data_IF_682761010606
#
_entry.id   IF_682761010606
#
_cell.length_a   1.000
_cell.length_b   1.000
_cell.length_c   1.000
_cell.angle_alpha   90.00
_cell.angle_beta   90.00
_cell.angle_gamma   90.00
#
_symmetry.space_group_name_H-M   'P 1'
#
loop_
_entity.id
_entity.type
_entity.pdbx_description
1 polymer ?
#
# COMPACT_ATOMS: atom_id res chain seq x y z
N UNK A 1 20.17 4.87 -22.94
CA UNK A 1 19.35 4.75 -22.30
C UNK A 1 19.80 3.99 -21.10
N UNK A 2 19.90 4.08 -20.12
CA UNK A 2 20.24 3.30 -18.44
C UNK A 2 19.15 3.32 -17.79
N UNK A 3 18.37 2.54 -17.65
CA UNK A 3 17.54 2.20 -16.46
C UNK A 3 17.96 1.49 -15.33
N UNK A 4 16.81 2.08 -14.05
CA UNK A 4 16.64 1.31 -12.45
C UNK A 4 15.13 0.91 -12.72
N UNK A 5 15.08 -0.20 -11.69
CA UNK A 5 13.90 -0.16 -11.75
C UNK A 5 13.51 0.79 -10.14
N UNK A 6 11.97 1.11 -10.15
CA UNK A 6 11.50 1.96 -9.27
C UNK A 6 11.70 1.50 -7.89
N UNK A 7 12.18 2.35 -7.08
CA UNK A 7 12.22 1.84 -5.31
C UNK A 7 10.75 2.03 -5.07
N UNK A 8 10.04 2.69 -5.17
CA UNK A 8 8.64 2.51 -4.67
C UNK A 8 7.79 1.97 -5.38
N UNK A 9 7.70 0.84 -5.40
CA UNK A 9 6.84 -0.55 -5.63
C UNK A 9 6.35 -1.64 -4.74
N UNK A 10 5.39 -2.34 -5.08
CA UNK A 10 5.17 -3.23 -4.27
C UNK A 10 4.61 -3.73 -5.19
N UNK A 11 4.89 -5.26 -5.24
CA UNK A 11 4.60 -6.69 -6.04
C UNK A 11 3.53 -7.32 -5.14
N UNK A 12 2.16 -8.06 -5.04
CA UNK A 12 1.29 -8.46 -4.35
C UNK A 12 -0.16 -9.54 -5.42
N UNK A 13 -0.61 -10.70 -4.94
CA UNK A 13 -1.51 -10.77 -5.68
C UNK A 13 -2.40 -10.89 -4.96
N UNK A 14 -3.60 -10.74 -6.70
CA UNK A 14 -5.07 -10.15 -5.77
C UNK A 14 -5.91 -11.12 -6.97
N UNK A 15 -7.19 -11.68 -6.89
CA UNK A 15 -7.57 -12.39 -7.62
C UNK A 15 -7.09 -13.44 -8.43
N UNK A 16 -5.90 -13.77 -7.85
CA UNK A 16 -5.39 -15.10 -9.11
C UNK A 16 -4.56 -14.67 -9.65
N UNK A 17 -4.26 -12.86 -9.93
CA UNK A 17 -3.36 -12.01 -11.11
C UNK A 17 -1.99 -11.34 -9.85
N UNK A 18 -0.82 -11.28 -10.60
CA UNK A 18 -0.12 -10.58 -10.19
C UNK A 18 -0.75 -8.84 -10.29
N UNK A 19 -0.14 -7.99 -9.26
CA UNK A 19 -0.82 -6.92 -8.82
C UNK A 19 1.36 -6.11 -8.87
N UNK A 20 1.36 -5.16 -9.91
CA UNK A 20 2.30 -4.37 -9.14
C UNK A 20 2.07 -2.70 -8.91
N UNK A 21 1.99 -2.27 -8.14
CA UNK A 21 1.54 -1.04 -7.84
C UNK A 21 2.63 0.28 -7.06
N UNK A 22 3.34 1.07 -7.82
CA UNK A 22 3.67 2.26 -8.03
C UNK A 22 3.35 3.04 -6.63
N UNK A 23 3.54 2.71 -5.28
CA UNK A 23 2.87 3.99 -4.58
C UNK A 23 3.13 5.51 -4.29
N UNK A 24 4.33 5.97 -5.03
CA UNK A 24 4.55 7.10 -5.68
C UNK A 24 3.52 7.99 -6.65
N UNK A 25 3.29 6.76 -7.60
CA UNK A 25 2.13 7.36 -8.82
C UNK A 25 1.27 6.94 -8.43
N UNK A 26 0.74 6.15 -7.46
CA UNK A 26 -0.46 5.48 -6.93
C UNK A 26 -1.10 4.48 -8.40
N UNK A 27 -0.40 4.16 -9.04
CA UNK A 27 -0.83 3.32 -9.97
C UNK A 27 -0.38 2.08 -10.02
N UNK A 28 -1.93 1.04 -10.06
CA UNK A 28 -1.31 -0.52 -9.95
C UNK A 28 -1.85 -0.79 -11.47
N UNK A 29 -1.08 -1.72 -11.73
CA UNK A 29 -1.20 -2.64 -13.02
C UNK A 29 -1.40 -4.11 -12.72
N UNK A 30 -2.01 -4.74 -13.76
CA UNK A 30 -2.00 -6.45 -13.53
C UNK A 30 -0.59 -6.94 -14.14
N UNK A 31 0.30 -7.59 -13.66
CA UNK A 31 1.64 -8.00 -14.80
C UNK A 31 1.69 -9.57 -15.07
N UNK A 32 2.06 -10.27 -16.10
CA UNK A 32 2.77 -11.41 -15.85
C UNK A 32 4.07 -11.63 -14.85
N UNK A 33 4.15 -13.04 -14.61
CA UNK A 33 5.09 -13.43 -13.58
C UNK A 33 6.34 -12.89 -14.35
N UNK A 34 6.57 -13.14 -15.60
CA UNK A 34 8.04 -13.19 -15.87
C UNK A 34 8.35 -11.77 -15.98
N UNK A 35 7.34 -10.57 -15.81
CA UNK A 35 7.80 -9.28 -15.47
C UNK A 35 8.39 -8.74 -14.49
N UNK A 36 8.52 -9.87 -13.20
CA UNK A 36 9.42 -9.72 -12.25
C UNK A 36 10.52 -10.00 -12.33
N UNK A 37 10.77 -11.09 -13.30
CA UNK A 37 12.39 -11.00 -13.51
C UNK A 37 13.39 -9.73 -14.19
N UNK A 38 12.28 -9.08 -15.47
CA UNK A 38 12.87 -7.75 -16.29
C UNK A 38 13.09 -6.70 -14.84
N UNK A 39 12.06 -6.91 -14.10
CA UNK A 39 12.40 -5.74 -13.08
C UNK A 39 13.56 -5.76 -12.00
N UNK A 40 13.32 -7.11 -11.50
CA UNK A 40 14.70 -7.96 -11.23
C UNK A 40 16.48 -7.47 -11.54
N UNK A 41 16.19 -7.82 -12.83
CA UNK A 41 17.38 -7.34 -13.82
C UNK A 41 18.08 -6.04 -13.76
N UNK A 42 16.73 -5.19 -13.57
CA UNK A 42 17.04 -3.51 -13.47
C UNK A 42 17.34 -3.15 -12.14
N UNK A 43 17.23 -3.58 -11.13
CA UNK A 43 17.62 -3.53 -9.50
C UNK A 43 18.96 -2.45 -8.82
N UNK A 44 19.81 -2.73 -10.12
CA UNK A 44 20.97 -1.96 -10.38
C UNK A 44 20.82 -1.49 -11.98
N UNK A 45 21.11 -0.33 -12.17
CA UNK A 45 21.29 0.77 -13.37
C UNK A 45 21.87 -0.61 -14.54
N UNK A 46 21.33 -0.44 -15.19
CA UNK A 46 21.38 -1.76 -16.88
C UNK A 46 20.94 -0.71 -17.95
N UNK A 47 20.89 -1.24 -19.20
CA UNK A 47 21.39 -0.26 -20.00
C UNK A 47 20.00 -1.64 -21.35
N UNK A 48 19.36 -1.03 -22.09
CA UNK A 48 18.55 -1.69 -23.06
C UNK A 48 18.99 -2.52 -23.83
N UNK A 49 20.45 -2.73 -24.07
CA UNK A 49 21.02 -3.25 -24.50
C UNK A 49 21.58 -5.04 -24.16
N UNK A 50 22.04 -4.48 -22.94
CA UNK A 50 22.49 -5.54 -21.99
C UNK A 50 21.04 -6.34 -21.27
N UNK A 51 20.02 -5.82 -21.53
CA UNK A 51 18.56 -6.76 -21.39
C UNK A 51 18.07 -7.36 -22.86
N UNK A 52 18.74 -6.35 -23.65
CA UNK A 52 18.33 -7.92 -25.44
C UNK A 52 19.05 -8.68 -25.12
N UNK A 53 19.91 -8.69 -24.61
CA UNK A 53 21.32 -9.98 -24.63
C UNK A 53 21.06 -10.45 -23.32
N UNK A 54 20.41 -10.63 -21.95
CA UNK A 54 20.19 -11.53 -21.21
C UNK A 54 18.90 -12.23 -21.87
N UNK A 55 17.90 -11.44 -22.12
CA UNK A 55 16.45 -11.83 -22.69
C UNK A 55 16.84 -12.84 -24.18
N UNK A 56 17.71 -12.67 -24.72
CA UNK A 56 17.70 -13.58 -25.71
C UNK A 56 16.99 -14.78 -26.16
N UNK A 57 16.31 -15.34 -25.41
CA UNK A 57 15.44 -16.38 -25.36
C UNK A 57 14.10 -15.91 -25.97
N UNK A 58 13.55 -15.08 -25.73
CA UNK A 58 12.41 -14.34 -26.20
C UNK A 58 12.86 -13.51 -27.42
N UNK A 59 11.66 -12.83 -28.39
CA UNK A 59 11.94 -11.95 -29.54
C UNK A 59 12.78 -10.55 -29.31
N UNK A 60 13.25 -9.89 -30.02
CA UNK A 60 13.88 -8.56 -29.61
C UNK A 60 12.77 -7.42 -29.43
N UNK A 61 11.96 -7.92 -30.01
CA UNK A 61 10.80 -7.03 -30.37
C UNK A 61 9.87 -6.69 -29.05
N UNK A 62 9.47 -8.34 -28.71
CA UNK A 62 9.05 -8.42 -27.74
C UNK A 62 9.41 -8.13 -26.03
N UNK A 63 10.19 -8.64 -25.90
CA UNK A 63 11.50 -7.38 -24.59
C UNK A 63 11.41 -5.83 -24.84
N UNK A 64 11.50 -5.54 -25.73
CA UNK A 64 11.46 -4.05 -25.64
C UNK A 64 10.36 -3.43 -25.76
N UNK A 65 9.47 -3.95 -26.41
CA UNK A 65 7.59 -3.78 -25.87
C UNK A 65 7.42 -3.61 -24.42
N UNK A 66 7.92 -5.12 -23.70
CA UNK A 66 7.53 -4.92 -22.16
C UNK A 66 8.99 -3.39 -21.70
N UNK A 67 9.92 -3.83 -22.33
CA UNK A 67 10.64 -2.46 -21.33
C UNK A 67 9.80 -1.50 -21.22
N UNK A 68 9.42 -1.06 -23.15
CA UNK A 68 8.72 0.22 -22.81
C UNK A 68 7.57 0.33 -22.30
N UNK A 69 6.61 -0.37 -21.90
CA UNK A 69 5.43 -0.55 -21.37
C UNK A 69 5.50 0.01 -19.75
N UNK A 70 7.05 -0.81 -18.93
CA UNK A 70 7.31 -0.91 -17.66
C UNK A 70 7.84 0.91 -17.74
N UNK A 71 8.62 1.60 -18.44
CA UNK A 71 8.83 2.64 -18.25
C UNK A 71 7.59 3.98 -18.42
N UNK A 72 6.87 3.52 -19.55
CA UNK A 72 4.87 4.06 -19.83
C UNK A 72 4.40 3.63 -17.92
N UNK A 73 5.03 2.92 -17.32
CA UNK A 73 3.75 2.20 -15.96
C UNK A 73 4.80 3.45 -15.43
N UNK A 74 6.18 3.56 -15.42
CA UNK A 74 7.15 4.17 -13.85
C UNK A 74 7.46 2.97 -12.98
N UNK A 75 7.64 1.69 -13.59
CA UNK A 75 8.18 0.87 -12.88
C UNK A 75 9.43 0.45 -13.00
N UNK A 76 9.94 1.11 -14.59
CA UNK A 76 11.62 1.49 -14.90
C UNK A 76 11.64 2.94 -15.25
N UNK A 77 12.82 3.42 -14.95
CA UNK A 77 12.94 4.68 -14.75
C UNK A 77 14.05 5.22 -15.74
N UNK A 78 14.68 5.98 -16.28
CA UNK A 78 15.39 6.48 -16.82
C UNK A 78 16.47 7.05 -15.40
N UNK A 79 17.92 6.15 -15.51
CA UNK A 79 18.90 6.82 -14.58
C UNK A 79 19.12 8.63 -15.12
N UNK A 80 18.94 9.36 -14.21
CA UNK A 80 19.27 10.73 -13.50
C UNK A 80 17.99 11.66 -14.10
N UNK A 81 16.47 10.41 -14.57
CA UNK A 81 15.56 11.63 -15.09
C UNK A 81 14.61 12.49 -13.85
N UNK A 82 14.16 13.14 -14.00
CA UNK A 82 13.26 13.85 -13.12
C UNK A 82 12.24 12.77 -11.92
N UNK A 83 11.64 11.80 -12.55
CA UNK A 83 11.15 11.02 -12.28
C UNK A 83 12.27 9.43 -11.28
N UNK A 84 13.36 9.57 -11.55
CA UNK A 84 13.85 8.49 -10.81
C UNK A 84 14.89 9.44 -9.86
N UNK A 85 14.88 10.71 -9.98
CA UNK A 85 15.53 11.60 -8.95
C UNK A 85 14.53 11.79 -7.56
N UNK A 86 12.98 11.74 -7.80
CA UNK A 86 11.85 12.21 -6.65
C UNK A 86 11.84 10.07 -6.22
N UNK A 87 11.60 9.45 -7.05
CA UNK A 87 11.70 7.73 -6.61
C UNK A 87 13.15 7.68 -5.47
N UNK A 88 13.93 8.02 -5.84
CA UNK A 88 15.30 8.42 -4.92
C UNK A 88 15.04 9.04 -3.50
N UNK A 89 14.64 9.58 -4.00
CA UNK A 89 14.05 10.91 -2.71
C UNK A 89 13.59 10.47 -1.99
N UNK A 90 12.31 9.56 -2.47
CA UNK A 90 11.60 8.96 -1.19
C UNK A 90 12.33 7.58 -0.92
N UNK A 91 12.53 6.90 -1.26
CA UNK A 91 13.53 5.96 -1.01
C UNK A 91 14.62 5.94 0.11
N UNK A 92 15.54 7.68 -0.07
CA UNK A 92 16.40 7.29 0.56
C UNK A 92 15.98 8.31 1.96
N UNK A 93 14.52 9.17 1.87
CA UNK A 93 13.83 10.15 3.37
C UNK A 93 13.42 9.10 3.91
N UNK A 94 12.43 7.95 3.12
CA UNK A 94 11.91 7.02 4.23
C UNK A 94 12.45 5.65 4.09
N UNK A 95 13.83 5.53 3.80
CA UNK A 95 14.16 4.24 3.80
C UNK A 95 13.89 3.27 5.36
N UNK A 96 14.26 4.51 6.59
CA UNK A 96 13.60 3.24 7.83
C UNK A 96 12.35 2.53 7.95
N UNK A 97 11.56 3.42 7.35
CA UNK A 97 10.31 3.06 6.91
C UNK A 97 9.63 1.80 6.23
N UNK A 98 10.21 1.58 4.79
CA UNK A 98 10.21 1.17 3.77
C UNK A 98 10.53 -0.26 3.98
N UNK A 99 9.26 -1.24 3.16
CA UNK A 99 8.53 -0.72 2.56
C UNK A 99 7.44 -0.71 3.29
N UNK A 100 7.11 -0.20 4.23
CA UNK A 100 6.13 -0.55 5.25
C UNK A 100 5.06 0.73 5.19
N UNK A 101 6.18 1.91 4.95
CA UNK A 101 5.92 3.18 4.91
C UNK A 101 4.95 3.56 3.20
N UNK A 102 5.15 2.54 1.84
CA UNK A 102 4.49 2.81 1.25
C UNK A 102 3.07 3.02 1.56
N UNK A 103 2.26 2.22 2.46
CA UNK A 103 1.14 2.31 3.07
C UNK A 103 0.23 3.69 3.25
N UNK A 104 1.55 4.89 3.54
CA UNK A 104 1.37 5.88 3.70
C UNK A 104 0.71 6.98 2.83
N UNK A 105 2.08 6.69 1.75
CA UNK A 105 1.87 6.81 0.01
C UNK A 105 0.42 6.19 -0.51
N UNK A 106 -0.66 5.20 -0.35
CA UNK A 106 -1.47 4.73 -0.80
C UNK A 106 -2.56 5.33 -0.02
N UNK A 107 -2.80 5.60 1.03
CA UNK A 107 -3.76 6.21 1.85
C UNK A 107 -3.85 7.48 1.81
N UNK A 108 -2.72 8.36 1.53
CA UNK A 108 -2.88 9.85 2.87
C UNK A 108 -3.63 10.74 2.05
N UNK A 109 -3.96 10.87 0.71
CA UNK A 109 -5.15 11.64 0.38
C UNK A 109 -6.17 10.96 -0.56
N UNK A 110 -6.82 10.03 0.09
CA UNK A 110 -7.87 9.67 0.16
C UNK A 110 -9.04 11.15 -0.12
N UNK A 111 -10.28 10.94 -1.23
CA UNK A 111 -10.39 12.29 -1.46
C UNK A 111 -11.84 12.59 -0.02
N UNK A 112 -11.82 13.50 0.51
CA UNK A 112 -12.47 13.64 1.53
C UNK A 112 -14.20 13.73 0.89
N UNK A 113 -15.16 13.10 1.74
CA UNK A 113 -16.77 12.98 1.56
C UNK A 113 -17.35 13.92 2.05
N UNK A 114 -17.83 14.96 1.21
CA UNK A 114 -18.49 16.26 1.56
C UNK A 114 -19.97 15.73 2.20
N UNK A 115 -20.57 16.51 3.41
CA UNK A 115 -21.29 16.55 4.29
C UNK A 115 -22.48 15.97 3.46
N UNK A 116 -22.72 16.93 2.57
CA UNK A 116 -23.75 17.41 1.55
C UNK A 116 -24.03 15.92 0.80
N UNK A 117 -22.97 14.80 1.05
CA UNK A 117 -23.47 13.83 -0.46
C UNK A 117 -24.81 12.89 0.13
N UNK A 118 -25.58 12.65 -0.83
CA UNK A 118 -26.91 12.00 -1.01
C UNK A 118 -25.97 10.34 -0.71
N UNK A 119 -27.02 10.00 0.47
CA UNK A 119 -26.89 8.52 0.98
C UNK A 119 -26.89 7.86 -0.03
N UNK A 120 -28.16 7.76 -1.23
CA UNK A 120 -27.86 7.12 -2.28
C UNK A 120 -27.04 6.74 -3.03
N UNK A 121 -26.05 8.26 -3.28
CA UNK A 121 -24.82 7.78 -4.04
C UNK A 121 -23.69 7.09 -2.95
N UNK A 122 -23.73 7.67 -2.01
CA UNK A 122 -23.11 6.79 -0.63
C UNK A 122 -22.54 5.21 -0.76
N UNK A 123 -23.87 4.78 -0.35
CA UNK A 123 -24.58 3.01 -0.84
C UNK A 123 -24.54 2.35 -2.39
N UNK A 124 -24.59 3.73 -3.57
CA UNK A 124 -23.43 3.07 -4.52
C UNK A 124 -22.25 2.46 -4.54
N UNK A 125 -21.66 3.20 -3.51
CA UNK A 125 -19.93 3.08 -3.30
C UNK A 125 -19.99 1.73 -2.45
N UNK A 126 -20.61 1.32 -1.56
CA UNK A 126 -20.81 -0.21 -0.98
C UNK A 126 -20.50 -0.90 -1.69
N UNK A 127 -19.66 -2.12 -1.10
CA UNK A 127 -19.92 -3.22 -1.90
C UNK A 127 -21.34 -4.08 -1.31
N UNK A 128 -22.03 -4.76 -2.49
CA UNK A 128 -22.98 -5.91 -2.45
C UNK A 128 -22.88 -6.84 -1.12
N UNK A 129 -21.83 -6.96 -0.56
CA UNK A 129 -21.56 -7.81 0.76
C UNK A 129 -22.34 -7.38 1.51
N UNK A 130 -23.17 -7.93 2.65
CA UNK A 130 -23.90 -7.22 4.03
C UNK A 130 -22.85 -6.79 4.73
N UNK A 131 -23.01 -5.69 5.19
CA UNK A 131 -21.97 -5.61 6.42
C UNK A 131 -22.02 -6.70 7.36
N UNK A 132 -20.69 -6.46 8.24
CA UNK A 132 -21.33 -7.23 9.46
C UNK A 132 -22.01 -7.01 10.74
N UNK A 133 -22.44 -7.90 11.31
CA UNK A 133 -23.31 -7.35 12.21
C UNK A 133 -22.41 -6.16 13.14
N UNK A 134 -23.41 -5.80 13.94
CA UNK A 134 -22.72 -4.53 14.91
C UNK A 134 -21.63 -5.06 15.51
N UNK A 135 -21.96 -6.29 16.44
CA UNK A 135 -22.26 -6.84 17.35
C UNK A 135 -21.40 -8.25 17.00
N UNK A 136 -20.19 -8.76 17.46
CA UNK A 136 -19.79 -10.23 17.05
C UNK A 136 -20.18 -11.53 17.94
N UNK A 137 -20.97 -11.75 17.45
CA UNK A 137 -21.34 -13.26 17.90
C UNK A 137 -20.80 -13.94 18.24
N UNK A 138 -20.33 -14.79 19.41
CA UNK A 138 -19.93 -16.20 19.65
C UNK A 138 -20.35 -17.12 19.88
N UNK A 139 -20.85 -18.15 18.96
CA UNK A 139 -21.64 -19.30 19.57
C UNK A 139 -20.92 -20.22 20.12
N UNK A 140 -21.91 -20.41 21.58
CA UNK A 140 -21.31 -21.50 22.14
C UNK A 140 -20.31 -20.49 22.87
N UNK A 141 -20.44 -19.89 23.57
CA UNK A 141 -19.19 -19.28 24.27
C UNK A 141 -19.98 -18.98 25.63
N UNK A 142 -18.97 -19.42 26.90
CA UNK A 142 -20.19 -18.92 28.14
C UNK A 142 -20.52 -17.89 28.29
N UNK A 143 -21.37 -16.96 28.75
CA UNK A 143 -21.88 -16.01 28.76
C UNK A 143 -22.02 -15.33 30.58
N UNK A 144 -20.95 -14.48 30.92
CA UNK A 144 -20.84 -13.78 32.04
C UNK A 144 -21.57 -12.44 31.96
N UNK A 145 -22.38 -12.55 32.93
CA UNK A 145 -22.91 -10.95 33.49
C UNK A 145 -22.12 -10.12 33.97
N UNK A 146 -21.39 -9.19 33.29
CA UNK A 146 -20.88 -7.74 34.50
C UNK A 146 -22.12 -7.07 34.42
N UNK A 147 -20.95 -6.47 35.79
CA UNK A 147 -22.07 -6.03 36.73
C UNK A 147 -22.03 -4.31 36.03
N UNK A 148 -23.27 -3.93 36.33
CA UNK A 148 -23.60 -2.45 36.03
C UNK A 148 -23.02 -1.56 36.67
N UNK A 149 -22.65 -0.36 35.69
CA UNK A 149 -21.93 0.68 36.44
C UNK A 149 -22.92 2.32 36.04
N UNK A 150 -23.01 3.11 36.67
CA UNK A 150 -23.51 4.34 36.63
C UNK A 150 -22.20 5.26 36.20
N UNK A 151 -22.21 5.28 34.96
CA UNK A 151 -21.37 6.43 34.38
C UNK A 151 -21.23 7.91 35.11
N UNK A 152 -20.24 8.23 35.62
CA UNK A 152 -20.00 9.36 36.26
C UNK A 152 -19.94 10.12 36.16
N UNK A 153 -20.50 11.40 36.08
CA UNK A 153 -20.73 13.15 35.10
C UNK A 153 -19.23 13.45 34.51
N UNK A 154 -19.86 14.06 33.26
CA UNK A 154 -18.28 15.08 32.88
C UNK A 154 -16.86 15.13 33.91
N UNK A 155 -15.44 14.34 33.53
CA UNK A 155 -14.93 14.99 34.30
C UNK A 155 -13.16 15.26 33.36
N UNK A 156 -13.72 15.22 31.65
CA UNK A 156 -12.74 14.87 30.89
C UNK A 156 -11.74 15.89 30.81
N UNK A 157 -11.30 17.24 31.53
CA UNK A 157 -10.21 17.34 31.78
C UNK A 157 -9.72 17.27 32.97
N UNK A 158 -9.99 16.96 34.09
CA UNK A 158 -9.64 16.27 35.47
C UNK A 158 -9.00 14.96 34.84
N UNK A 159 -9.40 14.30 34.29
CA UNK A 159 -8.95 12.84 33.71
C UNK A 159 -8.17 12.52 32.65
N UNK A 160 -8.04 13.70 31.84
CA UNK A 160 -6.88 14.13 30.70
C UNK A 160 -5.34 14.57 31.81
N UNK A 161 -5.65 15.60 33.05
CA UNK A 161 -4.25 16.37 33.61
C UNK A 161 -4.27 14.76 34.51
N UNK A 162 -5.21 13.84 35.29
CA UNK A 162 -4.66 13.12 36.01
C UNK A 162 -4.37 11.63 35.21
N UNK A 163 -4.46 11.31 33.67
CA UNK A 163 -3.92 9.92 32.79
C UNK A 163 -2.78 9.73 33.35
N UNK A 164 -1.99 8.56 33.85
CA UNK A 164 -0.98 8.07 33.87
C UNK A 164 -0.82 6.82 33.14
N UNK A 165 0.32 6.20 32.75
CA UNK A 165 0.47 4.65 32.29
C UNK A 165 0.92 3.71 32.96
N UNK A 166 0.57 3.03 34.21
CA UNK A 166 0.54 2.14 35.14
C UNK A 166 0.92 1.04 34.67
N UNK A 167 2.13 0.18 34.81
CA UNK A 167 2.67 -1.04 34.42
C UNK A 167 2.73 -1.93 35.90
N UNK A 168 2.87 -1.27 36.50
CA UNK A 168 2.70 -2.00 38.48
C UNK A 168 1.55 -2.24 38.77
N UNK A 169 0.79 -3.14 38.94
CA UNK A 169 -0.04 -3.43 40.03
C UNK A 169 -0.53 -3.70 41.35
N UNK A 170 -1.17 -3.65 42.01
CA UNK A 170 -0.82 -4.10 43.72
C UNK A 170 -1.16 -5.66 43.55
N UNK A 171 -0.16 -6.19 44.74
CA UNK A 171 -0.63 -7.74 44.74
C UNK A 171 -2.01 -8.48 45.27
N UNK A 172 -2.56 -8.98 44.55
CA UNK A 172 -3.51 -10.16 45.44
C UNK A 172 -3.69 -10.49 46.67
#
# INVERSE_FOLDING_TARGET
>A
MKLKSASCQIAYWEGGKLRIANYLTRRTFSANPATLDVIRFFFTPRTIHEALFEFRAYSRESVARAILQLINAQLLLEYGSAEWERDELVGTSWRPWLPEGGFHFMTKDTPYVPWEWPIEKKMKTLPTTPAPPQFKTIRGADAFRLPTHEIASDTFFETLHARRTHREFAKG
#
